data_IF_451361314214
#
_entry.id   IF_451361314214
#
_cell.length_a   1.000
_cell.length_b   1.000
_cell.length_c   1.000
_cell.angle_alpha   90.00
_cell.angle_beta   90.00
_cell.angle_gamma   90.00
#
_symmetry.space_group_name_H-M   'P 1'
#
loop_
_entity.id
_entity.type
_entity.pdbx_description
1 polymer ?
#
# COMPACT_ATOMS: atom_id res chain seq x y z
N UNK A 1 -29.53 12.18 9.27
CA UNK A 1 -28.11 11.78 9.36
C UNK A 1 -27.12 12.74 10.17
N UNK A 2 -26.78 13.23 10.93
CA UNK A 2 -25.21 13.91 11.36
C UNK A 2 -24.52 13.61 10.07
N UNK A 3 -23.43 14.78 9.97
CA UNK A 3 -22.87 15.04 8.59
C UNK A 3 -21.51 14.10 9.25
N UNK A 4 -21.50 13.91 10.50
CA UNK A 4 -20.14 12.79 10.98
C UNK A 4 -20.41 11.84 10.31
N UNK A 5 -21.76 11.15 10.85
CA UNK A 5 -22.12 9.40 9.99
C UNK A 5 -21.57 9.29 8.56
N UNK A 6 -22.08 10.39 7.77
CA UNK A 6 -21.99 10.57 6.51
C UNK A 6 -20.45 10.51 5.99
N UNK A 7 -19.44 11.09 6.87
CA UNK A 7 -17.58 11.30 7.12
C UNK A 7 -17.42 9.86 7.15
N UNK A 8 -17.65 9.31 7.70
CA UNK A 8 -17.47 7.76 8.15
C UNK A 8 -17.98 6.84 6.99
N UNK A 9 -19.06 6.86 6.75
CA UNK A 9 -19.90 6.11 5.00
C UNK A 9 -18.74 6.23 4.07
N UNK A 10 -18.14 7.02 3.68
CA UNK A 10 -17.52 7.50 2.87
C UNK A 10 -16.15 7.31 3.44
N UNK A 11 -15.51 7.80 4.33
CA UNK A 11 -13.81 7.68 4.66
C UNK A 11 -13.12 6.47 4.86
N UNK A 12 -14.34 5.75 5.34
CA UNK A 12 -14.20 4.28 6.23
C UNK A 12 -13.53 2.75 5.17
N UNK A 13 -14.58 2.82 4.16
CA UNK A 13 -14.33 1.82 3.14
C UNK A 13 -13.46 1.78 2.17
N UNK A 14 -13.07 3.43 2.14
CA UNK A 14 -11.54 3.37 0.72
C UNK A 14 -10.65 2.91 1.53
N UNK A 15 -9.93 3.18 2.87
CA UNK A 15 -8.66 2.55 2.79
C UNK A 15 -8.95 1.63 3.55
N UNK A 16 -10.34 0.37 3.94
CA UNK A 16 -10.03 -1.06 3.91
C UNK A 16 -10.24 -1.74 2.66
N UNK A 17 -10.83 -1.15 1.73
CA UNK A 17 -10.99 -1.60 0.15
C UNK A 17 -9.31 -1.78 -0.02
N UNK A 18 -8.41 -0.94 -0.07
CA UNK A 18 -7.20 0.00 0.10
C UNK A 18 -6.30 -1.31 0.47
N UNK A 19 -6.19 -1.58 1.65
CA UNK A 19 -5.28 -2.29 2.65
C UNK A 19 -5.43 -3.86 1.77
N UNK A 20 -6.92 -4.27 1.82
CA UNK A 20 -7.31 -5.54 1.00
C UNK A 20 -6.56 -5.76 -0.25
N UNK A 21 -6.80 -4.88 -1.09
CA UNK A 21 -6.19 -4.86 -2.73
C UNK A 21 -4.86 -5.17 -2.11
N UNK A 22 -4.32 -4.52 -1.33
CA UNK A 22 -2.49 -4.67 -1.06
C UNK A 22 -1.96 -5.80 -0.37
N UNK A 23 -2.83 -6.18 0.62
CA UNK A 23 -2.32 -7.30 1.17
C UNK A 23 -2.69 -8.87 0.77
N UNK A 24 -3.51 -8.72 -0.27
CA UNK A 24 -4.37 -10.13 -0.77
C UNK A 24 -3.08 -10.48 -1.38
N UNK A 25 -2.63 -12.03 -1.11
CA UNK A 25 -1.82 -12.64 -2.37
C UNK A 25 -2.55 -12.57 -3.55
N UNK A 26 -2.27 -12.10 -4.51
CA UNK A 26 -3.11 -12.24 -5.38
C UNK A 26 -1.46 -12.99 -6.91
N UNK A 27 -2.08 -13.61 -7.69
CA UNK A 27 -0.82 -13.64 -8.26
C UNK A 27 -0.43 -12.46 -9.57
N UNK A 28 0.63 -12.91 -9.48
CA UNK A 28 1.67 -11.40 -9.84
C UNK A 28 0.83 -10.57 -10.70
N UNK A 29 0.38 -10.67 -11.80
CA UNK A 29 -0.19 -10.17 -12.63
C UNK A 29 -1.84 -9.21 -11.95
N UNK A 30 -2.23 -9.91 -11.13
CA UNK A 30 -3.36 -9.12 -9.92
C UNK A 30 -2.36 -8.63 -9.34
N UNK A 31 -1.68 -8.75 -8.42
CA UNK A 31 -0.63 -7.70 -7.66
C UNK A 31 -0.10 -6.71 -8.53
N UNK A 32 0.20 -6.42 -9.33
CA UNK A 32 0.44 -5.34 -10.12
C UNK A 32 -0.33 -4.48 -10.43
N UNK A 33 -1.78 -5.32 -11.07
CA UNK A 33 -2.75 -4.43 -11.35
C UNK A 33 -3.39 -4.14 -10.16
N UNK A 34 -3.76 -4.66 -8.87
CA UNK A 34 -4.00 -3.75 -7.64
C UNK A 34 -2.84 -2.77 -7.26
N UNK A 35 -1.91 -2.69 -7.44
CA UNK A 35 -1.15 -2.04 -6.65
C UNK A 35 -1.13 -0.52 -8.05
N UNK A 36 -1.32 -0.96 -9.10
CA UNK A 36 -1.58 -0.01 -10.08
C UNK A 36 -3.05 0.77 -10.11
N UNK A 37 -3.75 0.14 -9.84
CA UNK A 37 -4.99 0.98 -9.63
C UNK A 37 -5.18 1.65 -8.11
N UNK A 38 -4.55 1.49 -7.69
CA UNK A 38 -4.59 1.82 -6.01
C UNK A 38 -3.12 3.21 -6.19
N UNK A 39 -2.12 2.89 -6.82
CA UNK A 39 -1.39 4.24 -7.11
C UNK A 39 -2.14 5.39 -7.65
N UNK A 40 -2.30 4.80 -8.79
CA UNK A 40 -3.67 5.77 -9.72
C UNK A 40 -4.64 6.43 -9.19
N UNK A 41 -5.28 6.07 -8.17
CA UNK A 41 -6.29 6.32 -7.48
C UNK A 41 -5.85 7.59 -6.60
N UNK A 42 -4.72 7.01 -5.49
CA UNK A 42 -4.47 8.06 -4.14
C UNK A 42 -3.17 8.63 -4.67
N UNK A 43 -1.95 7.90 -5.60
CA UNK A 43 -0.74 8.78 -5.68
C UNK A 43 -1.14 9.74 -6.93
N UNK A 44 -2.13 9.89 -7.65
CA UNK A 44 -2.27 10.84 -8.37
C UNK A 44 -2.08 12.30 -7.87
N UNK A 45 -0.92 12.86 -9.02
CA UNK A 45 -0.78 14.05 -8.12
C UNK A 45 -2.33 15.38 -8.94
N UNK A 46 -2.65 15.83 -7.85
CA UNK A 46 -3.38 16.78 -8.04
C UNK A 46 -3.06 18.45 -8.08
N UNK A 47 -2.77 18.99 -9.42
CA UNK A 47 -2.06 20.42 -9.13
C UNK A 47 -3.25 21.18 -8.83
N UNK A 48 -3.15 21.83 -7.86
CA UNK A 48 -3.90 23.01 -7.61
C UNK A 48 -2.92 24.23 -7.56
N UNK A 49 -3.06 25.36 -8.73
CA UNK A 49 -2.12 25.80 -8.88
C UNK A 49 -0.63 25.55 -8.63
N UNK A 50 0.33 26.29 -7.77
CA UNK A 50 2.05 25.78 -7.46
C UNK A 50 1.79 24.47 -7.25
N UNK A 51 0.96 24.46 -6.37
CA UNK A 51 0.67 23.43 -5.51
C UNK A 51 0.53 21.69 -5.95
N UNK A 52 1.89 20.94 -5.82
CA UNK A 52 1.45 19.73 -5.94
C UNK A 52 1.04 18.60 -5.17
N UNK A 53 -0.20 18.36 -4.57
CA UNK A 53 -0.79 17.25 -3.69
C UNK A 53 -0.91 16.36 -4.03
N UNK A 54 -0.50 14.85 -3.97
CA UNK A 54 -0.86 13.87 -3.80
C UNK A 54 -2.30 13.52 -2.90
N UNK A 55 -3.00 12.82 -3.53
CA UNK A 55 -4.53 12.79 -3.46
C UNK A 55 -4.85 12.03 -1.41
N UNK A 56 -3.67 11.02 -1.24
CA UNK A 56 -3.53 10.31 -0.16
C UNK A 56 -3.35 11.22 0.75
N UNK A 57 -2.20 12.41 0.65
CA UNK A 57 -1.83 13.12 1.69
C UNK A 57 -3.40 14.06 2.42
N UNK A 58 -4.38 14.43 1.24
CA UNK A 58 -5.05 15.31 1.36
C UNK A 58 -6.36 14.20 1.93
N UNK A 59 -6.33 13.27 1.79
CA UNK A 59 -7.27 12.10 2.82
C UNK A 59 -7.21 11.82 4.51
N UNK A 60 -5.38 11.92 4.49
CA UNK A 60 -4.85 11.50 5.84
C UNK A 60 -4.89 12.64 6.13
N UNK A 61 -4.57 13.97 5.61
CA UNK A 61 -4.64 15.47 6.45
C UNK A 61 -6.51 15.91 6.92
N UNK A 62 -7.15 15.39 6.51
CA UNK A 62 -8.39 15.54 6.76
C UNK A 62 -9.15 14.32 7.44
N UNK A 63 -8.62 13.22 7.58
CA UNK A 63 -8.74 12.37 8.50
C UNK A 63 -8.34 12.71 10.17
N UNK A 64 -6.55 13.54 9.83
CA UNK A 64 -6.23 13.63 10.95
C UNK A 64 -6.72 14.96 11.68
N UNK A 65 -7.12 16.05 10.82
CA UNK A 65 -8.55 17.15 11.41
C UNK A 65 -9.46 16.91 11.77
N UNK A 66 -10.31 15.96 11.63
CA UNK A 66 -11.66 15.19 11.70
C UNK A 66 -11.21 14.24 13.48
N UNK A 67 -9.64 14.18 13.40
CA UNK A 67 -9.14 13.37 14.82
C UNK A 67 -9.13 14.53 15.83
N UNK A 68 -8.41 15.68 15.35
CA UNK A 68 -8.19 16.63 16.50
C UNK A 68 -8.89 17.43 17.04
N UNK A 69 -10.44 17.48 15.58
CA UNK A 69 -11.98 18.58 16.44
C UNK A 69 -12.59 17.41 17.42
N UNK A 70 -12.87 15.70 16.98
CA UNK A 70 -13.15 14.83 17.85
C UNK A 70 -12.14 14.78 19.20
N UNK A 71 -10.66 15.15 19.42
CA UNK A 71 -10.31 15.34 20.57
C UNK A 71 -10.57 16.47 21.35
N UNK A 72 -10.36 17.71 21.02
CA UNK A 72 -11.00 18.84 21.12
C UNK A 72 -11.96 19.32 21.89
N UNK A 73 -13.18 18.38 21.25
CA UNK A 73 -15.00 18.36 21.83
C UNK A 73 -14.72 17.63 23.22
N UNK A 74 -14.13 16.04 23.22
CA UNK A 74 -14.01 15.47 24.01
C UNK A 74 -12.96 16.13 25.54
N UNK A 75 -12.00 17.11 25.18
CA UNK A 75 -11.25 17.67 26.20
C UNK A 75 -11.64 18.87 26.86
N UNK A 76 -13.18 19.64 26.19
CA UNK A 76 -13.19 20.52 26.38
C UNK A 76 -14.87 20.63 27.30
N UNK A 77 -15.40 18.89 27.19
CA UNK A 77 -16.34 18.46 28.20
C UNK A 77 -15.96 17.61 29.70
N UNK A 78 -14.30 17.67 29.98
CA UNK A 78 -13.96 17.41 31.19
C UNK A 78 -13.80 18.48 31.91
N UNK A 79 -14.11 19.77 31.38
CA UNK A 79 -13.13 20.84 32.22
C UNK A 79 -14.79 21.44 32.57
N UNK A 80 -16.15 21.01 32.41
CA UNK A 80 -17.44 21.73 32.45
C UNK A 80 -17.78 20.99 33.97
N UNK A 81 -17.01 20.65 34.76
CA UNK A 81 -17.61 19.97 36.22
C UNK A 81 -18.59 20.64 37.06
N UNK A 82 -19.25 22.03 36.77
CA UNK A 82 -20.21 22.93 37.76
C UNK A 82 -21.45 22.88 36.79
N UNK A 83 -21.58 21.97 35.58
CA UNK A 83 -22.63 22.38 34.98
C UNK A 83 -23.54 21.39 35.59
N UNK A 84 -24.60 21.94 36.74
CA UNK A 84 -25.03 20.43 37.37
C UNK A 84 -26.57 21.12 37.10
N UNK A 85 -27.57 20.88 36.36
CA UNK A 85 -29.16 20.20 36.54
C UNK A 85 -29.38 19.20 36.71
N UNK A 86 -30.75 19.21 37.39
CA UNK A 86 -30.97 18.38 38.32
C UNK A 86 -31.73 17.39 37.56
N UNK A 87 -30.66 15.42 37.95
CA UNK A 87 -31.78 14.47 38.04
C UNK A 87 -31.82 13.91 36.68
N UNK A 88 -32.60 14.48 35.89
CA UNK A 88 -33.55 13.81 34.33
C UNK A 88 -32.41 14.20 33.47
N UNK A 89 -31.79 14.86 33.19
CA UNK A 89 -30.41 15.22 31.77
C UNK A 89 -29.04 13.56 31.99
N UNK A 90 -29.04 13.19 33.44
CA UNK A 90 -28.31 12.05 34.10
C UNK A 90 -27.58 10.92 32.54
N UNK A 91 -29.33 10.96 31.92
CA UNK A 91 -28.92 9.76 30.84
C UNK A 91 -28.26 9.95 29.49
N UNK A 92 -29.54 11.29 29.14
CA UNK A 92 -28.87 11.60 27.88
C UNK A 92 -27.28 12.05 27.98
N UNK A 93 -26.75 12.77 29.17
CA UNK A 93 -25.60 13.05 29.52
C UNK A 93 -24.31 11.99 29.14
N UNK A 94 -25.17 10.82 29.61
CA UNK A 94 -24.39 9.10 29.76
C UNK A 94 -24.08 8.66 28.63
N UNK A 95 -25.32 9.30 27.14
CA UNK A 95 -25.73 8.94 26.20
C UNK A 95 -24.57 10.09 25.32
N UNK A 96 -24.92 10.82 25.55
CA UNK A 96 -23.94 11.85 24.72
C UNK A 96 -22.27 11.76 24.91
N UNK A 97 -21.18 11.08 26.14
CA UNK A 97 -20.40 10.92 26.08
C UNK A 97 -20.17 9.65 26.05
N UNK A 98 -20.50 8.97 25.73
CA UNK A 98 -20.80 7.22 25.17
C UNK A 98 -20.51 7.52 23.45
N UNK A 99 -21.06 8.35 22.79
CA UNK A 99 -21.03 9.01 21.39
C UNK A 99 -19.76 9.39 21.10
N UNK A 100 -19.94 10.38 21.79
CA UNK A 100 -18.39 11.36 21.47
C UNK A 100 -16.84 10.12 21.92
N UNK A 101 -16.60 9.68 22.88
CA UNK A 101 -16.10 8.34 22.83
C UNK A 101 -15.83 7.27 22.10
N UNK A 102 -17.47 6.85 21.07
CA UNK A 102 -17.21 5.96 20.37
C UNK A 102 -16.64 6.86 19.06
N UNK A 103 -16.75 8.36 18.68
CA UNK A 103 -16.52 9.35 17.59
C UNK A 103 -14.97 8.93 17.55
N UNK A 104 -14.63 9.29 19.02
CA UNK A 104 -13.02 9.48 19.00
C UNK A 104 -12.19 8.35 18.70
N UNK A 105 -12.91 6.96 19.07
CA UNK A 105 -11.86 5.73 18.65
C UNK A 105 -12.54 5.27 16.84
N UNK A 106 -13.25 5.95 16.77
CA UNK A 106 -13.30 5.57 14.95
C UNK A 106 -12.81 6.57 14.30
N UNK A 107 -12.68 7.91 14.70
CA UNK A 107 -11.55 8.36 14.58
C UNK A 107 -10.41 8.64 14.46
N UNK A 108 -10.02 7.93 15.40
CA UNK A 108 -8.63 6.98 15.98
C UNK A 108 -8.03 6.46 14.70
N UNK A 109 -8.68 5.22 14.34
CA UNK A 109 -8.87 3.95 13.76
C UNK A 109 -8.98 4.08 12.56
N UNK A 110 -9.86 5.46 12.06
CA UNK A 110 -9.40 5.68 10.44
C UNK A 110 -7.73 6.19 10.32
N UNK A 111 -7.26 7.41 11.39
CA UNK A 111 -5.91 7.76 11.19
C UNK A 111 -5.20 6.51 10.59
N UNK A 112 -5.59 5.38 11.58
CA UNK A 112 -4.76 4.33 11.89
C UNK A 112 -4.69 3.62 10.65
N UNK A 113 -5.81 3.36 10.07
CA UNK A 113 -5.90 2.84 8.62
C UNK A 113 -4.95 3.61 7.68
N UNK A 114 -5.40 4.87 7.41
CA UNK A 114 -4.56 5.35 6.45
C UNK A 114 -3.25 5.58 6.58
N UNK A 115 -2.59 5.31 7.86
CA UNK A 115 -1.33 5.27 8.16
C UNK A 115 -0.77 3.94 7.52
N UNK A 116 -1.50 2.34 7.96
CA UNK A 116 -1.15 1.63 7.26
C UNK A 116 -1.52 1.10 5.96
N UNK A 117 -2.00 2.41 5.18
CA UNK A 117 -2.54 1.72 4.17
C UNK A 117 -0.56 2.79 3.31
N UNK A 118 -0.65 3.87 3.95
CA UNK A 118 0.76 4.16 3.53
C UNK A 118 1.72 3.61 3.50
N UNK A 119 2.47 2.63 4.45
CA UNK A 119 3.26 2.13 5.24
C UNK A 119 3.49 0.24 4.33
N UNK A 120 1.78 -0.08 4.07
CA UNK A 120 1.47 -1.51 3.32
C UNK A 120 1.95 -0.74 1.87
N UNK A 121 1.64 0.34 1.35
CA UNK A 121 1.86 0.55 -0.08
C UNK A 121 3.28 0.68 -0.26
N UNK A 122 4.05 1.16 0.36
CA UNK A 122 5.69 1.90 0.43
C UNK A 122 6.12 0.21 1.04
N UNK A 123 5.71 -0.95 1.02
CA UNK A 123 6.27 -1.91 1.75
C UNK A 123 6.13 -2.82 0.09
N UNK A 124 4.90 -2.94 -0.26
CA UNK A 124 4.50 -3.70 -1.47
C UNK A 124 5.24 -3.38 -2.83
N UNK A 125 5.59 -1.94 -2.76
CA UNK A 125 6.55 -1.12 -3.91
C UNK A 125 7.83 -1.73 -3.92
N UNK A 126 8.36 -1.99 -2.58
CA UNK A 126 9.61 -2.13 -2.88
C UNK A 126 9.90 -3.88 -3.11
N UNK A 127 9.03 -4.64 -2.49
CA UNK A 127 8.53 -5.85 -2.81
C UNK A 127 8.56 -6.12 -4.51
N UNK A 128 7.91 -5.50 -5.02
CA UNK A 128 7.92 -5.86 -6.59
C UNK A 128 8.71 -5.44 -7.06
N UNK A 129 9.88 -4.00 -6.93
CA UNK A 129 10.99 -3.83 -6.58
C UNK A 129 12.13 -5.15 -7.29
N UNK A 130 12.50 -5.38 -5.74
CA UNK A 130 12.59 -6.49 -5.54
C UNK A 130 12.35 -8.04 -6.45
N UNK A 131 11.29 -8.24 -6.61
CA UNK A 131 11.20 -9.29 -7.40
C UNK A 131 11.16 -9.09 -9.13
N UNK A 132 11.20 -8.05 -9.34
CA UNK A 132 11.95 -7.82 -10.61
C UNK A 132 13.28 -7.69 -11.03
N UNK A 133 14.10 -6.64 -9.96
CA UNK A 133 15.42 -7.61 -10.00
C UNK A 133 15.58 -9.05 -9.68
N UNK A 134 14.95 -9.38 -9.67
CA UNK A 134 15.37 -11.31 -9.07
C UNK A 134 14.78 -11.90 -10.64
N UNK A 135 14.06 -11.80 -10.91
CA UNK A 135 13.56 -11.93 -12.42
C UNK A 135 14.56 -11.52 -13.58
N UNK A 136 15.08 -10.07 -13.36
CA UNK A 136 15.88 -10.10 -14.48
C UNK A 136 17.62 -10.61 -14.39
N UNK A 137 17.68 -11.14 -12.91
CA UNK A 137 19.17 -11.97 -12.75
C UNK A 137 18.79 -13.15 -13.32
N UNK A 138 17.66 -13.71 -12.88
CA UNK A 138 17.40 -15.34 -13.58
C UNK A 138 17.26 -15.32 -15.17
N UNK A 139 16.81 -14.02 -15.69
CA UNK A 139 17.02 -14.04 -17.05
C UNK A 139 17.95 -14.13 -17.84
N UNK A 140 18.85 -13.18 -17.00
CA UNK A 140 20.63 -12.90 -17.20
C UNK A 140 21.50 -14.26 -17.47
N UNK A 141 21.10 -14.64 -15.88
CA UNK A 141 21.50 -16.50 -15.72
C UNK A 141 21.02 -17.42 -16.73
N UNK A 142 19.87 -17.57 -17.07
CA UNK A 142 19.49 -18.36 -17.88
C UNK A 142 20.22 -18.27 -19.33
N UNK A 143 20.49 -16.98 -19.66
CA UNK A 143 20.87 -16.19 -21.31
C UNK A 143 22.61 -17.01 -21.66
N UNK A 144 23.02 -16.67 -19.72
CA UNK A 144 24.15 -16.83 -19.90
C UNK A 144 24.69 -18.31 -20.10
N UNK A 145 23.97 -19.59 -19.49
CA UNK A 145 24.19 -20.61 -19.09
C UNK A 145 23.69 -21.44 -20.75
N UNK A 146 23.01 -20.71 -21.66
CA UNK A 146 22.63 -20.98 -22.97
C UNK A 146 23.76 -20.69 -23.98
N UNK A 147 24.71 -19.45 -23.38
CA UNK A 147 25.60 -19.51 -24.39
C UNK A 147 27.36 -19.95 -23.95
N UNK A 148 27.23 -20.93 -22.80
CA UNK A 148 28.58 -21.46 -22.38
C UNK A 148 27.97 -23.22 -22.92
N UNK A 149 26.57 -23.58 -22.86
CA UNK A 149 26.16 -24.82 -23.49
C UNK A 149 27.01 -24.09 -24.88
N UNK A 150 26.47 -23.95 -25.63
CA UNK A 150 26.77 -22.86 -26.97
C UNK A 150 28.00 -23.53 -27.61
N UNK A 151 28.85 -22.46 -26.25
CA UNK A 151 30.27 -22.70 -26.68
C UNK A 151 31.33 -23.79 -26.51
N UNK A 152 30.63 -25.02 -25.28
CA UNK A 152 31.14 -25.71 -25.71
C UNK A 152 30.48 -27.44 -26.49
N UNK A 153 29.44 -26.79 -26.96
CA UNK A 153 29.19 -27.85 -28.38
C UNK A 153 29.52 -27.48 -29.41
N UNK A 154 30.70 -26.12 -29.69
CA UNK A 154 31.17 -25.27 -30.74
C UNK A 154 32.89 -26.10 -30.20
N UNK A 155 33.61 -26.01 -29.13
CA UNK A 155 34.50 -26.48 -28.98
C UNK A 155 34.96 -27.98 -29.11
N UNK A 156 33.59 -28.61 -28.75
CA UNK A 156 33.50 -30.65 -29.39
C UNK A 156 33.21 -30.65 -30.89
N UNK A 157 32.94 -29.86 -31.70
CA UNK A 157 32.96 -30.10 -33.05
C UNK A 157 34.63 -29.58 -33.51
N UNK A 158 34.94 -28.76 -33.17
CA UNK A 158 36.61 -28.54 -33.77
C UNK A 158 37.38 -29.67 -33.33
N UNK A 159 37.28 -30.42 -32.06
CA UNK A 159 38.29 -31.29 -32.17
C UNK A 159 37.98 -32.64 -32.47
N UNK A 160 37.14 -33.19 -33.57
CA UNK A 160 36.74 -33.92 -33.89
C UNK A 160 36.81 -34.24 -35.45
N UNK A 161 37.09 -32.49 -36.00
CA UNK A 161 37.69 -32.40 -37.25
C UNK A 161 38.94 -32.56 -37.31
N UNK A 162 39.93 -32.00 -36.60
CA UNK A 162 40.94 -32.36 -36.44
C UNK A 162 41.72 -33.58 -36.47
N UNK A 163 40.96 -34.66 -36.20
CA UNK A 163 41.46 -35.75 -35.92
C UNK A 163 41.12 -36.82 -37.77
N UNK A 164 40.69 -36.50 -38.37
CA UNK A 164 39.80 -36.98 -39.24
C UNK A 164 41.31 -36.93 -40.45
N UNK A 165 42.17 -35.43 -40.25
CA UNK A 165 43.24 -35.53 -41.54
C UNK A 165 44.55 -35.99 -41.36
N UNK A 166 44.53 -36.68 -39.83
CA UNK A 166 45.68 -37.59 -39.96
C UNK A 166 45.84 -38.86 -40.50
N UNK A 167 44.42 -39.44 -40.98
CA UNK A 167 44.82 -40.59 -41.16
C UNK A 167 44.57 -40.89 -42.86
N UNK A 168 45.03 -39.91 -43.88
CA UNK A 168 44.61 -39.74 -45.27
C UNK A 168 46.50 -39.66 -45.43
N UNK A 169 47.10 -39.32 -44.75
CA UNK A 169 48.93 -39.56 -45.29
C UNK A 169 49.74 -40.82 -45.31
N UNK A 170 49.14 -41.81 -45.14
CA UNK A 170 49.90 -43.36 -45.14
C UNK A 170 49.11 -43.96 -46.49
N UNK A 171 49.07 -43.68 -47.65
CA UNK A 171 48.64 -44.46 -48.81
C UNK A 171 49.68 -43.96 -49.96
#
# INVERSE_FOLDING_TARGET
MGLWAQLIWVFFPIPILSLFLLSASYPPALERLGANIVHRIFFTRINVGPLRIQLLWLFFSISVLIFINTLRILQYETQCKTCVHPGEISWYRKAMKFRKERNFWLSLFNVALWYLVLVVYNLKKKILKLKEQINELKALQSSAEEATEAKKDEAKKEDETEGEDETKKDK
#
